data_IF_374454949173
#
_entry.id   IF_374454949173
#
_cell.length_a   1.000
_cell.length_b   1.000
_cell.length_c   1.000
_cell.angle_alpha   90.00
_cell.angle_beta   90.00
_cell.angle_gamma   90.00
#
_symmetry.space_group_name_H-M   'P 1'
#
loop_
_entity.id
_entity.type
_entity.pdbx_description
1 polymer ?
#
# COMPACT_ATOMS: atom_id res chain seq x y z
N UNK A 1 -25.57 24.05 -16.19
CA UNK A 1 -24.34 23.64 -15.98
C UNK A 1 -24.09 21.91 -16.74
N UNK A 2 -24.25 21.80 -16.89
CA UNK A 2 -23.55 20.46 -17.65
C UNK A 2 -23.18 20.92 -18.92
N UNK A 3 -23.62 21.93 -19.59
CA UNK A 3 -23.27 22.37 -21.20
C UNK A 3 -21.66 23.17 -20.95
N UNK A 4 -21.55 23.50 -19.88
CA UNK A 4 -20.22 24.01 -19.43
C UNK A 4 -19.08 23.74 -19.22
N UNK A 5 -19.33 21.89 -17.92
CA UNK A 5 -19.06 21.01 -17.75
C UNK A 5 -18.20 20.62 -19.17
N UNK A 6 -19.13 20.08 -20.28
CA UNK A 6 -18.72 19.49 -21.59
C UNK A 6 -18.12 20.46 -22.39
N UNK A 7 -18.02 21.46 -22.24
CA UNK A 7 -17.23 22.76 -23.28
C UNK A 7 -15.83 22.31 -22.43
N UNK A 8 -15.52 22.79 -21.30
CA UNK A 8 -14.44 22.43 -20.41
C UNK A 8 -13.72 21.12 -20.84
N UNK A 9 -14.15 19.97 -20.85
CA UNK A 9 -13.60 19.07 -20.65
C UNK A 9 -13.44 18.89 -22.65
N UNK A 10 -14.15 19.22 -23.58
CA UNK A 10 -13.57 19.07 -24.50
C UNK A 10 -12.36 19.90 -25.35
N UNK A 11 -12.11 21.25 -24.04
CA UNK A 11 -11.15 22.19 -24.15
C UNK A 11 -9.61 21.46 -23.69
N UNK A 12 -10.02 21.10 -23.07
CA UNK A 12 -8.79 19.98 -22.17
C UNK A 12 -8.20 18.77 -22.69
N UNK A 13 -9.32 18.23 -23.58
CA UNK A 13 -8.75 16.61 -24.58
C UNK A 13 -8.26 17.44 -25.89
N UNK A 14 -8.50 18.70 -26.25
CA UNK A 14 -7.63 19.51 -27.02
C UNK A 14 -6.70 19.91 -27.25
N UNK A 15 -6.75 20.54 -25.60
CA UNK A 15 -5.08 20.55 -24.83
C UNK A 15 -4.09 19.07 -25.41
N UNK A 16 -4.71 18.08 -24.79
CA UNK A 16 -4.23 16.99 -24.43
C UNK A 16 -3.57 16.07 -25.52
N UNK A 17 -3.98 16.68 -26.70
CA UNK A 17 -4.44 16.25 -28.21
C UNK A 17 -3.00 17.04 -28.61
N UNK A 18 -3.00 17.90 -28.43
CA UNK A 18 -1.72 19.11 -28.66
C UNK A 18 -1.09 18.99 -28.43
N UNK A 19 -0.55 17.81 -27.00
CA UNK A 19 0.62 18.04 -26.27
C UNK A 19 0.71 18.85 -24.99
N UNK A 20 -0.22 19.90 -24.90
CA UNK A 20 -0.06 20.87 -24.01
C UNK A 20 -0.75 19.91 -22.44
N UNK A 21 0.07 19.16 -21.62
CA UNK A 21 -0.61 18.18 -20.91
C UNK A 21 -0.62 18.70 -19.22
N UNK A 22 0.29 19.96 -19.26
CA UNK A 22 -0.13 20.53 -17.96
C UNK A 22 -1.24 21.46 -18.21
N UNK A 23 -1.38 22.10 -19.13
CA UNK A 23 -2.83 22.63 -19.29
C UNK A 23 -4.18 22.06 -19.31
N UNK A 24 -3.94 20.86 -20.19
CA UNK A 24 -5.05 19.87 -20.23
C UNK A 24 -5.37 19.57 -18.58
N UNK A 25 -4.25 19.17 -17.89
CA UNK A 25 -4.37 18.60 -16.88
C UNK A 25 -5.28 19.82 -15.42
N UNK A 26 -4.54 20.71 -15.92
CA UNK A 26 -5.07 21.96 -15.02
C UNK A 26 -6.75 22.34 -14.90
N UNK A 27 -7.24 22.34 -16.64
CA UNK A 27 -8.53 22.24 -16.75
C UNK A 27 -9.35 21.11 -16.37
N UNK A 28 -8.72 19.60 -16.67
CA UNK A 28 -9.46 18.73 -15.58
C UNK A 28 -9.51 18.77 -14.22
N UNK A 29 -8.75 19.26 -13.85
CA UNK A 29 -8.58 19.40 -12.08
C UNK A 29 -9.71 20.42 -11.62
N UNK A 30 -9.52 21.77 -12.65
CA UNK A 30 -10.62 22.59 -12.27
C UNK A 30 -12.06 22.20 -12.33
N UNK A 31 -12.70 20.99 -12.97
CA UNK A 31 -13.77 20.12 -12.83
C UNK A 31 -14.05 19.46 -11.76
N UNK A 32 -13.19 18.68 -11.26
CA UNK A 32 -13.06 17.52 -9.86
C UNK A 32 -13.15 19.14 -8.81
N UNK A 33 -12.67 20.27 -8.70
CA UNK A 33 -12.34 21.36 -8.17
C UNK A 33 -14.13 21.80 -7.64
N UNK A 34 -15.30 21.95 -9.06
CA UNK A 34 -16.38 22.23 -8.92
C UNK A 34 -17.03 21.33 -8.64
N UNK A 35 -16.37 20.17 -8.38
CA UNK A 35 -17.78 19.18 -8.02
C UNK A 35 -18.11 17.84 -9.00
N UNK A 36 -17.30 18.06 -10.06
CA UNK A 36 -17.25 16.89 -11.00
C UNK A 36 -16.86 15.54 -10.50
N UNK A 37 -17.80 14.43 -10.39
CA UNK A 37 -17.70 13.23 -9.98
C UNK A 37 -17.19 12.36 -11.16
N UNK A 38 -16.50 12.31 -12.37
CA UNK A 38 -16.91 11.64 -13.09
C UNK A 38 -15.45 10.40 -13.66
N UNK A 39 -15.46 8.81 -13.56
CA UNK A 39 -14.48 8.29 -14.25
C UNK A 39 -13.60 8.17 -15.44
N UNK A 40 -14.12 8.97 -16.23
CA UNK A 40 -13.11 9.08 -17.18
C UNK A 40 -12.95 10.46 -16.93
N UNK A 41 -13.35 11.56 -16.00
CA UNK A 41 -12.76 13.04 -15.76
C UNK A 41 -11.37 12.06 -15.35
N UNK A 42 -11.06 11.30 -14.53
CA UNK A 42 -10.06 10.91 -13.39
C UNK A 42 -9.08 10.19 -14.00
N UNK A 43 -9.47 9.12 -15.19
CA UNK A 43 -9.04 8.56 -16.41
C UNK A 43 -7.96 9.51 -16.65
N UNK A 44 -8.36 10.68 -17.28
CA UNK A 44 -7.80 11.55 -18.08
C UNK A 44 -6.80 12.61 -17.33
N UNK A 45 -6.92 12.71 -16.00
CA UNK A 45 -6.06 13.37 -15.21
C UNK A 45 -5.13 12.35 -15.12
N UNK A 46 -4.73 11.36 -14.78
CA UNK A 46 -4.10 10.21 -14.76
C UNK A 46 -3.45 10.20 -15.90
N UNK A 47 -3.89 10.00 -17.08
CA UNK A 47 -3.12 10.29 -18.16
C UNK A 47 -2.08 11.77 -18.57
N UNK A 48 -3.00 12.68 -17.57
CA UNK A 48 -1.70 13.94 -18.17
C UNK A 48 -0.72 13.72 -17.54
N UNK A 49 -0.97 13.61 -16.00
CA UNK A 49 0.36 12.81 -15.05
C UNK A 49 1.50 11.96 -15.78
N UNK A 50 0.63 10.63 -16.49
CA UNK A 50 1.41 9.58 -16.95
C UNK A 50 2.54 10.68 -18.45
N UNK A 51 2.08 11.40 -18.80
CA UNK A 51 2.58 12.15 -20.12
C UNK A 51 3.43 13.13 -19.46
N UNK A 52 2.96 13.45 -18.41
CA UNK A 52 4.10 14.59 -17.68
C UNK A 52 5.44 13.53 -16.88
N UNK A 53 5.31 12.20 -16.58
CA UNK A 53 6.26 11.66 -15.71
C UNK A 53 6.08 11.56 -14.24
N UNK A 54 4.85 12.22 -14.11
CA UNK A 54 4.51 11.93 -12.47
C UNK A 54 3.69 10.97 -12.18
N UNK A 55 4.22 9.77 -12.07
CA UNK A 55 4.03 8.68 -11.87
C UNK A 55 3.38 8.21 -10.41
N UNK A 56 3.51 8.76 -9.22
CA UNK A 56 2.89 8.66 -8.18
C UNK A 56 1.48 9.21 -8.46
N UNK A 57 1.53 10.53 -8.51
CA UNK A 57 0.30 10.94 -8.83
C UNK A 57 -0.88 10.60 -9.64
N UNK A 58 -0.17 10.12 -10.84
CA UNK A 58 -1.23 9.37 -12.05
C UNK A 58 -1.71 8.01 -11.69
N UNK A 59 -0.96 7.41 -10.52
CA UNK A 59 -0.95 5.96 -10.21
C UNK A 59 -2.67 6.58 -8.91
N UNK A 60 -2.69 7.70 -8.28
CA UNK A 60 -3.48 7.60 -7.72
C UNK A 60 -4.97 8.70 -8.04
N UNK A 61 -4.66 8.98 -9.49
CA UNK A 61 -5.75 9.51 -10.31
C UNK A 61 -6.84 8.09 -10.96
N UNK A 62 -5.81 7.22 -11.31
CA UNK A 62 -6.12 5.83 -11.56
C UNK A 62 -7.03 4.65 -10.85
N UNK A 63 -6.57 5.03 -9.83
CA UNK A 63 -6.97 4.31 -8.84
C UNK A 63 -8.29 4.92 -8.18
N UNK A 64 -8.60 6.25 -8.38
CA UNK A 64 -9.52 6.85 -8.26
C UNK A 64 -10.63 6.58 -9.09
N UNK A 65 -10.49 6.72 -10.06
CA UNK A 65 -10.95 6.29 -11.47
C UNK A 65 -11.96 5.08 -11.49
N UNK A 66 -10.78 3.61 -10.67
CA UNK A 66 -11.52 2.77 -10.61
C UNK A 66 -12.46 2.50 -9.54
N UNK A 67 -12.28 3.35 -8.25
CA UNK A 67 -13.24 3.27 -7.54
C UNK A 67 -15.03 3.88 -8.32
N UNK A 68 -14.52 4.70 -9.03
CA UNK A 68 -16.45 4.47 -9.83
C UNK A 68 -16.74 3.84 -11.03
N UNK A 69 -15.60 3.07 -11.87
CA UNK A 69 -15.62 1.95 -12.76
C UNK A 69 -14.32 0.93 -11.99
N UNK A 70 -14.61 -0.26 -11.76
CA UNK A 70 -13.91 -0.94 -11.03
C UNK A 70 -13.48 -1.63 -12.56
N UNK A 71 -14.19 -1.83 -13.63
CA UNK A 71 -13.78 -2.40 -14.84
C UNK A 71 -13.66 -2.03 -15.78
N UNK A 72 -13.17 -0.90 -15.58
CA UNK A 72 -12.50 0.14 -16.64
C UNK A 72 -11.22 -0.64 -17.28
N UNK A 73 -11.08 -1.67 -18.75
CA UNK A 73 -10.05 -1.98 -19.01
C UNK A 73 -8.70 -1.34 -19.48
N UNK A 74 -9.32 -0.03 -19.54
CA UNK A 74 -8.32 1.05 -20.11
C UNK A 74 -7.20 1.17 -19.17
N UNK A 75 -8.20 1.72 -17.73
CA UNK A 75 -7.40 2.57 -16.63
C UNK A 75 -6.62 1.47 -15.73
N UNK A 76 -6.86 -0.05 -15.48
CA UNK A 76 -6.54 -1.12 -15.55
C UNK A 76 -5.19 -1.35 -15.91
N UNK A 77 -5.05 -1.37 -17.12
CA UNK A 77 -4.05 -1.44 -18.32
C UNK A 77 -2.63 -0.44 -17.49
N UNK A 78 -3.11 0.52 -17.72
CA UNK A 78 -2.56 1.69 -17.42
C UNK A 78 -2.08 1.69 -15.81
N UNK A 79 -2.64 1.38 -14.91
CA UNK A 79 -2.34 1.45 -13.92
C UNK A 79 -1.28 -0.06 -13.84
N UNK A 80 -1.44 -1.28 -14.03
CA UNK A 80 -0.31 -2.23 -14.40
C UNK A 80 0.78 -1.64 -14.67
N UNK A 81 0.54 -1.05 -16.36
CA UNK A 81 1.96 -0.78 -16.79
C UNK A 81 2.80 0.93 -15.85
N UNK A 82 1.68 1.13 -15.31
CA UNK A 82 2.48 2.61 -14.50
C UNK A 82 3.13 1.51 -12.72
N UNK A 83 3.03 0.33 -12.20
CA UNK A 83 3.23 -0.40 -11.19
C UNK A 83 4.59 -0.93 -11.90
N UNK A 84 5.05 -1.33 -12.87
CA UNK A 84 6.18 -2.00 -13.86
C UNK A 84 7.06 -0.91 -13.50
N UNK A 85 6.91 0.78 -13.93
CA UNK A 85 7.85 1.70 -13.84
C UNK A 85 8.14 2.62 -12.39
N UNK A 86 7.23 1.94 -11.65
CA UNK A 86 7.17 2.47 -10.12
C UNK A 86 8.18 1.37 -9.76
N UNK A 87 7.75 0.30 -10.03
CA UNK A 87 8.67 -1.09 -9.11
C UNK A 87 10.11 -0.76 -9.72
N UNK A 88 10.22 -0.35 -10.99
CA UNK A 88 12.10 0.16 -11.49
C UNK A 88 12.50 0.94 -10.64
N UNK A 89 11.55 2.20 -9.88
CA UNK A 89 11.97 3.52 -9.38
C UNK A 89 12.28 3.56 -8.10
N UNK A 90 11.61 2.24 -7.88
CA UNK A 90 12.09 2.19 -6.34
C UNK A 90 13.28 1.29 -6.29
N UNK A 91 14.01 1.58 -5.28
CA UNK A 91 15.14 0.90 -4.68
C UNK A 91 14.56 -1.07 -4.33
N UNK A 92 14.93 -1.84 -4.34
CA UNK A 92 14.42 -2.95 -3.75
C UNK A 92 14.30 -2.62 -2.79
N UNK A 93 13.59 -3.16 -1.57
CA UNK A 93 13.43 -3.13 -0.35
C UNK A 93 14.31 -3.46 0.58
N UNK A 94 15.07 -2.89 1.22
CA UNK A 94 16.18 -3.43 1.90
C UNK A 94 15.61 -4.50 2.74
N UNK A 95 16.10 -5.52 2.15
CA UNK A 95 15.73 -6.75 2.86
C UNK A 95 16.83 -7.01 3.69
N UNK A 96 17.89 -6.33 3.54
CA UNK A 96 19.09 -6.70 5.35
C UNK A 96 17.69 -6.71 6.08
N UNK A 97 17.16 -5.75 6.65
CA UNK A 97 16.19 -5.57 7.60
C UNK A 97 15.24 -6.93 7.81
N UNK A 98 14.38 -6.79 6.61
CA UNK A 98 13.57 -7.87 6.86
C UNK A 98 14.15 -9.56 7.22
N UNK A 99 15.48 -9.86 6.15
CA UNK A 99 16.26 -10.58 7.08
C UNK A 99 16.63 -10.75 8.24
N UNK A 100 17.50 -9.49 8.77
CA UNK A 100 17.53 -9.18 9.83
C UNK A 100 16.80 -9.80 11.06
N UNK A 101 15.43 -9.04 10.81
CA UNK A 101 14.17 -9.53 11.56
C UNK A 101 13.80 -10.75 11.70
N UNK A 102 13.62 -11.19 10.30
CA UNK A 102 13.39 -13.14 10.18
C UNK A 102 14.74 -13.94 10.47
N UNK A 103 16.12 -13.67 11.00
CA UNK A 103 16.77 -14.29 11.06
C UNK A 103 16.43 -14.40 12.77
N UNK A 104 16.54 -12.95 13.48
CA UNK A 104 16.36 -12.82 14.88
C UNK A 104 15.04 -13.71 15.65
N UNK A 105 13.70 -14.22 14.45
CA UNK A 105 12.53 -14.56 14.73
C UNK A 105 12.94 -15.78 14.68
N UNK A 106 13.55 -16.23 14.03
CA UNK A 106 13.68 -17.40 13.55
C UNK A 106 14.96 -18.19 14.99
N UNK A 107 15.97 -17.64 15.20
CA UNK A 107 16.06 -17.80 16.64
C UNK A 107 15.43 -17.84 17.74
N UNK A 108 14.98 -17.08 18.37
CA UNK A 108 13.54 -17.15 19.55
C UNK A 108 12.74 -18.06 18.74
N UNK A 109 12.22 -18.25 17.73
CA UNK A 109 11.01 -19.59 17.68
C UNK A 109 11.75 -20.90 17.23
N UNK A 110 13.23 -21.22 17.53
CA UNK A 110 14.10 -22.62 17.37
C UNK A 110 13.14 -23.47 17.99
N UNK A 111 12.90 -24.71 17.82
CA UNK A 111 12.60 -25.62 18.79
C UNK A 111 13.56 -25.99 19.88
N UNK A 112 14.95 -25.67 19.70
CA UNK A 112 15.79 -25.67 20.97
C UNK A 112 15.63 -24.69 22.17
N UNK A 113 15.24 -23.63 21.81
CA UNK A 113 15.22 -23.03 23.17
C UNK A 113 13.51 -23.03 23.40
N UNK A 114 12.92 -23.09 22.90
CA UNK A 114 11.56 -23.84 23.50
C UNK A 114 11.82 -25.33 24.30
N UNK A 115 12.52 -26.06 24.03
CA UNK A 115 13.30 -27.36 24.12
C UNK A 115 13.60 -26.81 25.97
N UNK A 116 14.88 -25.73 25.72
CA UNK A 116 15.24 -25.58 27.62
C UNK A 116 14.06 -24.63 28.17
N UNK A 117 13.27 -23.69 27.50
CA UNK A 117 11.95 -23.13 28.39
C UNK A 117 11.72 -24.18 29.20
N UNK A 118 11.33 -25.40 28.53
CA UNK A 118 10.61 -26.43 29.52
C UNK A 118 11.08 -27.34 30.21
N UNK A 119 12.51 -27.52 29.90
CA UNK A 119 13.26 -28.40 30.70
C UNK A 119 13.63 -27.17 32.06
N UNK A 120 13.64 -25.97 32.31
CA UNK A 120 13.77 -24.86 32.96
C UNK A 120 12.32 -25.43 33.93
N UNK A 121 11.14 -24.98 32.86
CA UNK A 121 9.63 -24.57 33.81
C UNK A 121 9.60 -26.19 34.74
N UNK A 122 9.77 -27.39 34.06
CA UNK A 122 10.03 -28.61 34.37
C UNK A 122 10.63 -28.50 36.12
N UNK A 123 12.22 -28.57 35.85
CA UNK A 123 12.91 -28.35 36.96
C UNK A 123 12.63 -27.01 38.03
N UNK A 124 11.69 -25.94 37.77
CA UNK A 124 11.60 -25.06 38.36
C UNK A 124 9.79 -25.64 39.47
N UNK A 125 8.90 -26.41 38.82
CA UNK A 125 8.04 -27.40 39.08
C UNK A 125 8.47 -28.66 40.30
N UNK A 126 9.71 -28.89 39.71
CA UNK A 126 9.88 -30.18 40.55
C UNK A 126 10.21 -29.51 41.69
N UNK A 127 11.13 -28.31 42.10
CA UNK A 127 11.99 -28.16 43.18
C UNK A 127 10.51 -27.30 44.05
N UNK A 128 10.01 -26.35 43.82
CA UNK A 128 8.75 -26.31 43.89
C UNK A 128 8.03 -27.51 45.03
N UNK A 129 7.42 -28.43 44.46
CA UNK A 129 7.04 -29.40 45.02
C UNK A 129 8.01 -30.15 45.96
N UNK A 130 9.31 -30.43 45.67
CA UNK A 130 10.21 -30.64 46.81
C UNK A 130 10.38 -30.17 48.28
N UNK A 131 10.10 -28.72 47.63
CA UNK A 131 10.43 -27.90 48.65
C UNK A 131 8.71 -27.77 49.93
N UNK A 132 7.48 -28.13 49.31
CA UNK A 132 5.96 -27.84 49.72
C UNK A 132 6.20 -29.40 50.49
N UNK A 133 6.86 -30.45 50.27
CA UNK A 133 6.81 -32.03 51.01
C UNK A 133 7.98 -31.46 52.14
N UNK A 134 9.05 -30.93 51.74
CA UNK A 134 9.29 -30.58 52.94
C UNK A 134 9.14 -29.59 54.23
N UNK A 135 8.23 -28.89 53.68
CA UNK A 135 7.87 -28.18 54.64
C UNK A 135 6.31 -28.21 55.06
N UNK A 136 6.32 -30.00 55.65
CA UNK A 136 4.79 -29.86 56.73
C UNK A 136 5.07 -28.95 58.26
N UNK A 137 3.87 -28.40 58.16
CA UNK A 137 3.04 -27.56 59.23
C UNK A 137 3.56 -28.46 60.36
N UNK A 138 4.42 -28.21 61.31
CA UNK A 138 4.30 -29.12 62.79
C UNK A 138 2.62 -28.65 63.53
N UNK A 139 1.60 -29.05 63.45
CA UNK A 139 0.72 -28.39 63.96
C UNK A 139 0.90 -29.05 66.02
N UNK A 140 1.30 -27.65 66.76
CA UNK A 140 1.04 -27.99 68.13
C UNK A 140 0.04 -28.26 68.31
#
# INVERSE_FOLDING_TARGET
>A
MGATVNSVSDSANGLYADGNFESARTLFESLVEKGTSDPALYYNIGNCYTRLGQFGEARLWYERSLLFDPSNEETLHNLEWLNTRLTDALPPPNDALLHWIGSQLRTILSPEHWGLLAGVLLAGTFVLLVFRKFKKPTLS
#
